data_IF_173111011240
#
_entry.id   IF_173111011240
#
_cell.length_a   1.000
_cell.length_b   1.000
_cell.length_c   1.000
_cell.angle_alpha   90.00
_cell.angle_beta   90.00
_cell.angle_gamma   90.00
#
_symmetry.space_group_name_H-M   'P 1'
#
loop_
_entity.id
_entity.type
_entity.pdbx_description
1 polymer ?
#
# COMPACT_ATOMS: atom_id res chain seq x y z
N UNK A 1 16.41 11.73 -4.87
CA UNK A 1 16.53 11.64 -3.00
C UNK A 1 18.32 10.71 -3.20
N UNK A 2 18.99 11.01 -2.11
CA UNK A 2 20.37 10.13 -2.17
C UNK A 2 19.32 8.69 -1.72
N UNK A 3 19.84 7.87 -2.57
CA UNK A 3 19.29 6.44 -2.52
C UNK A 3 19.67 5.98 -1.49
N UNK A 4 18.64 5.33 -0.75
CA UNK A 4 18.57 4.12 0.71
C UNK A 4 19.63 3.47 0.41
N UNK A 5 21.10 3.09 0.83
CA UNK A 5 22.20 2.35 0.95
C UNK A 5 21.88 1.43 1.63
N UNK A 6 21.30 0.14 0.99
CA UNK A 6 21.14 -1.33 1.55
C UNK A 6 22.17 -2.37 1.45
N UNK A 7 22.99 -2.78 2.67
CA UNK A 7 23.62 -4.33 2.65
C UNK A 7 22.99 -5.21 2.49
N UNK A 8 22.42 -5.87 1.61
CA UNK A 8 22.39 -7.87 1.58
C UNK A 8 23.08 -8.24 2.03
N UNK A 9 22.26 -9.40 3.21
CA UNK A 9 23.62 -10.24 3.65
C UNK A 9 23.10 -11.63 2.85
N UNK A 10 23.31 -12.24 1.91
CA UNK A 10 22.83 -13.25 1.09
C UNK A 10 22.72 -14.62 2.10
N UNK A 11 23.35 -14.78 2.85
CA UNK A 11 23.72 -15.87 3.93
C UNK A 11 24.89 -15.44 4.66
N UNK A 12 24.53 -16.41 5.91
CA UNK A 12 25.76 -16.76 7.38
C UNK A 12 25.67 -17.93 8.00
N UNK A 13 26.40 -18.46 7.78
CA UNK A 13 26.40 -19.82 8.21
C UNK A 13 28.05 -20.40 9.28
N UNK A 14 27.72 -20.84 10.61
CA UNK A 14 28.41 -21.74 11.37
C UNK A 14 28.26 -22.87 11.09
N UNK A 15 30.08 -23.14 10.97
CA UNK A 15 30.09 -24.76 11.23
C UNK A 15 29.05 -25.80 12.24
N UNK A 16 28.72 -26.65 11.95
CA UNK A 16 27.78 -27.31 13.43
C UNK A 16 28.58 -27.56 14.50
N UNK A 17 29.59 -27.72 14.84
CA UNK A 17 30.83 -28.02 15.86
C UNK A 17 31.09 -26.85 16.40
N UNK A 18 30.92 -25.83 16.28
CA UNK A 18 31.12 -24.47 16.56
C UNK A 18 29.75 -23.32 16.70
N UNK A 19 28.58 -23.89 16.11
CA UNK A 19 27.27 -23.80 16.66
C UNK A 19 27.33 -23.26 18.47
N UNK A 20 26.59 -22.53 18.89
CA UNK A 20 26.45 -21.72 20.05
C UNK A 20 27.91 -21.36 20.96
N UNK A 21 29.49 -21.10 20.10
CA UNK A 21 30.36 -21.14 20.69
C UNK A 21 30.66 -19.33 20.11
N UNK A 22 29.24 -18.69 19.87
CA UNK A 22 29.16 -17.39 19.83
C UNK A 22 29.83 -16.70 18.39
N UNK A 23 30.49 -17.19 18.01
CA UNK A 23 30.73 -17.00 16.07
C UNK A 23 29.66 -15.98 15.41
N UNK A 24 28.28 -16.90 15.52
CA UNK A 24 27.34 -15.86 14.63
C UNK A 24 26.88 -14.60 14.83
N UNK A 25 27.28 -14.46 16.37
CA UNK A 25 26.72 -13.19 17.28
C UNK A 25 28.10 -12.26 17.05
N UNK A 26 29.64 -12.40 16.55
CA UNK A 26 30.86 -11.81 16.23
C UNK A 26 30.98 -11.62 14.97
N UNK A 27 30.06 -12.46 13.72
CA UNK A 27 30.28 -12.28 12.53
C UNK A 27 29.47 -11.08 12.34
N UNK A 28 28.08 -11.01 12.83
CA UNK A 28 26.56 -10.27 12.53
C UNK A 28 27.16 -8.76 13.68
N UNK A 29 27.88 -8.95 14.75
CA UNK A 29 28.18 -7.41 14.91
C UNK A 29 30.01 -6.82 14.14
N UNK A 30 30.49 -7.42 13.29
CA UNK A 30 31.47 -6.95 12.51
C UNK A 30 30.74 -6.46 11.41
N UNK A 31 29.90 -7.21 10.88
CA UNK A 31 28.60 -6.69 9.72
C UNK A 31 28.31 -4.97 10.51
N UNK A 32 27.48 -5.34 11.50
CA UNK A 32 26.91 -4.24 12.42
C UNK A 32 27.66 -2.90 12.16
N UNK A 33 29.23 -2.83 11.92
CA UNK A 33 30.06 -1.89 11.76
C UNK A 33 30.02 -0.79 10.38
N UNK A 34 30.12 0.25 10.34
CA UNK A 34 30.33 0.84 9.35
C UNK A 34 31.65 1.14 8.57
N UNK A 35 32.39 0.49 9.59
CA UNK A 35 33.60 0.73 9.46
C UNK A 35 34.29 -0.69 8.66
N UNK A 36 33.62 -1.93 8.36
CA UNK A 36 33.71 -3.12 7.75
C UNK A 36 33.25 -3.26 6.62
N UNK A 37 31.79 -2.49 6.55
CA UNK A 37 30.58 -2.96 5.15
C UNK A 37 30.91 -1.70 4.52
N UNK A 38 31.09 0.14 5.01
CA UNK A 38 30.82 1.01 4.45
C UNK A 38 29.70 1.52 5.61
N UNK A 39 29.04 2.71 4.98
CA UNK A 39 27.93 3.49 5.26
C UNK A 39 27.05 2.74 4.95
N UNK A 40 25.87 2.27 5.62
CA UNK A 40 24.85 2.01 5.34
C UNK A 40 23.49 2.46 6.40
N UNK A 41 22.17 2.41 5.76
CA UNK A 41 21.05 2.65 6.45
C UNK A 41 20.30 1.65 6.51
N UNK A 42 20.22 0.40 6.08
CA UNK A 42 20.14 -1.08 6.50
C UNK A 42 21.04 -2.08 5.92
N UNK A 43 20.90 -3.03 6.93
CA UNK A 43 21.47 -4.66 6.92
C UNK A 43 19.81 -5.45 6.84
N UNK A 44 20.15 -6.12 5.41
CA UNK A 44 18.99 -6.83 5.03
C UNK A 44 18.92 -7.90 5.10
N UNK A 45 18.43 -9.04 5.23
CA UNK A 45 18.75 -10.61 5.66
C UNK A 45 17.32 -11.07 5.17
N UNK A 46 17.65 -12.67 4.20
CA UNK A 46 16.37 -13.89 4.40
C UNK A 46 16.82 -14.62 5.38
N UNK A 47 15.87 -14.54 6.31
CA UNK A 47 15.68 -15.52 7.98
C UNK A 47 15.33 -16.84 7.28
N UNK A 48 15.71 -17.96 7.92
CA UNK A 48 15.22 -19.52 7.75
C UNK A 48 14.13 -19.39 9.39
N UNK A 49 13.26 -19.90 9.74
CA UNK A 49 12.60 -19.95 11.08
C UNK A 49 13.04 -20.48 11.92
N UNK A 50 14.30 -21.15 11.69
CA UNK A 50 15.15 -21.62 12.64
C UNK A 50 15.92 -20.96 13.06
N UNK A 51 16.46 -19.62 12.11
CA UNK A 51 17.35 -17.98 12.52
C UNK A 51 16.42 -17.12 12.81
N UNK A 52 15.40 -16.89 12.88
CA UNK A 52 14.51 -15.92 13.16
C UNK A 52 14.66 -15.05 14.36
N UNK A 53 14.59 -16.12 15.56
CA UNK A 53 15.29 -16.04 16.80
C UNK A 53 16.43 -15.21 17.05
N UNK A 54 17.44 -15.65 16.45
CA UNK A 54 18.87 -15.59 16.18
C UNK A 54 19.13 -14.24 15.78
N UNK A 55 18.41 -13.77 14.87
CA UNK A 55 18.19 -12.59 14.54
C UNK A 55 17.77 -11.70 15.29
N UNK A 56 16.28 -11.68 15.77
CA UNK A 56 15.83 -10.94 16.75
C UNK A 56 16.25 -10.52 17.59
N UNK A 57 17.37 -11.74 18.58
CA UNK A 57 18.32 -11.35 19.76
C UNK A 57 19.51 -10.46 19.22
N UNK A 58 19.57 -10.38 18.23
CA UNK A 58 20.72 -9.58 17.39
C UNK A 58 20.18 -8.08 16.87
N UNK A 59 19.08 -7.55 17.28
CA UNK A 59 18.03 -6.49 16.87
C UNK A 59 18.33 -6.47 15.51
N UNK A 60 17.90 -7.33 14.70
CA UNK A 60 16.91 -7.61 13.83
C UNK A 60 15.40 -7.25 14.06
N UNK A 61 14.85 -6.59 13.24
CA UNK A 61 13.36 -6.40 13.42
C UNK A 61 12.76 -7.24 12.29
N UNK A 62 11.48 -8.08 12.42
CA UNK A 62 10.72 -8.96 11.39
C UNK A 62 9.44 -8.30 11.21
N UNK A 63 9.70 -6.65 11.54
CA UNK A 63 7.97 -5.54 11.16
C UNK A 63 7.96 -6.17 9.49
N UNK A 64 6.37 -6.79 9.29
CA UNK A 64 6.46 -6.67 7.86
C UNK A 64 6.52 -5.70 6.84
N UNK A 65 5.60 -4.49 7.74
CA UNK A 65 5.77 -3.23 6.66
C UNK A 65 6.83 -2.43 6.94
N UNK A 66 7.82 -2.28 7.78
CA UNK A 66 9.06 -1.55 7.99
C UNK A 66 9.96 -2.71 6.70
N UNK A 67 10.10 -4.03 6.70
CA UNK A 67 10.46 -4.74 6.03
C UNK A 67 10.55 -4.45 4.58
N UNK A 68 9.25 -4.73 4.21
CA UNK A 68 8.96 -4.11 2.98
C UNK A 68 9.02 -3.26 2.42
N UNK A 69 9.95 -2.12 2.73
CA UNK A 69 10.95 -1.25 1.83
C UNK A 69 11.87 -1.69 1.56
N UNK A 70 12.37 -2.72 1.92
CA UNK A 70 13.68 -3.69 1.14
C UNK A 70 13.51 -4.90 0.51
N UNK A 71 12.38 -5.04 -0.14
CA UNK A 71 12.24 -6.05 -1.22
C UNK A 71 13.11 -6.20 -2.00
N UNK A 72 13.03 -4.87 -3.24
CA UNK A 72 13.58 -4.74 -3.79
C UNK A 72 15.49 -4.81 -3.81
N UNK A 73 16.00 -4.37 -2.57
CA UNK A 73 17.36 -4.91 -2.30
C UNK A 73 17.86 -6.34 -2.16
N UNK A 74 16.51 -7.52 -2.32
CA UNK A 74 16.50 -8.59 -1.88
C UNK A 74 16.61 -9.43 -3.74
N UNK A 75 16.39 -8.69 -4.65
CA UNK A 75 15.40 -8.85 -6.06
C UNK A 75 17.69 -9.09 -6.90
N UNK A 76 17.47 -9.97 -7.74
CA UNK A 76 18.78 -9.60 -8.85
C UNK A 76 18.61 -8.93 -9.87
N UNK A 77 19.41 -8.56 -10.98
CA UNK A 77 19.69 -8.08 -12.20
C UNK A 77 18.03 -8.23 -13.41
N UNK A 78 18.04 -9.89 -12.62
CA UNK A 78 16.72 -10.51 -13.44
C UNK A 78 15.17 -10.11 -12.83
N UNK A 79 15.24 -9.57 -11.93
CA UNK A 79 13.95 -9.56 -10.89
C UNK A 79 13.49 -10.87 -10.10
N UNK A 80 14.28 -11.80 -9.87
CA UNK A 80 14.33 -12.49 -9.14
C UNK A 80 14.40 -12.43 -7.86
N UNK A 81 14.49 -12.80 -6.87
CA UNK A 81 14.62 -12.91 -5.34
C UNK A 81 16.16 -13.50 -5.34
N UNK A 82 17.22 -13.11 -4.68
CA UNK A 82 18.67 -13.45 -4.70
C UNK A 82 18.28 -14.99 -4.20
N UNK A 83 17.10 -15.24 -3.11
CA UNK A 83 16.68 -16.32 -2.52
C UNK A 83 15.22 -16.32 -2.60
N UNK A 84 14.89 -17.65 -2.95
CA UNK A 84 13.37 -17.67 -2.75
C UNK A 84 12.97 -17.43 -1.28
N UNK A 85 11.66 -16.70 -1.64
CA UNK A 85 10.81 -16.76 -0.48
C UNK A 85 10.07 -18.03 0.31
N UNK A 86 10.27 -19.37 -0.92
CA UNK A 86 9.81 -20.15 -0.57
C UNK A 86 11.19 -21.58 -0.76
N UNK A 87 11.38 -22.10 0.00
CA UNK A 87 12.28 -23.26 -0.52
C UNK A 87 11.98 -24.40 -0.14
N UNK A 88 12.81 -25.47 -0.75
CA UNK A 88 12.42 -26.72 0.17
C UNK A 88 12.31 -27.06 1.53
N UNK A 89 12.73 -26.29 2.30
CA UNK A 89 13.61 -25.64 3.47
C UNK A 89 12.70 -25.25 4.09
N UNK A 90 11.37 -24.86 3.67
CA UNK A 90 9.98 -23.49 4.36
C UNK A 90 10.31 -21.93 3.68
N UNK A 91 9.43 -21.17 4.53
CA UNK A 91 9.70 -20.21 4.25
C UNK A 91 10.28 -19.19 4.76
N UNK A 92 10.88 -18.09 3.93
CA UNK A 92 12.09 -16.86 4.47
C UNK A 92 11.42 -16.28 5.01
N UNK A 93 11.96 -15.12 5.56
CA UNK A 93 11.27 -13.84 6.51
C UNK A 93 12.35 -12.95 6.07
N UNK A 94 11.85 -11.88 5.80
CA UNK A 94 12.94 -10.53 5.17
C UNK A 94 12.78 -9.75 6.41
N UNK A 95 13.70 -9.41 6.88
CA UNK A 95 14.10 -9.02 8.12
C UNK A 95 15.34 -8.12 8.21
N UNK A 96 15.43 -6.66 9.13
CA UNK A 96 16.19 -5.67 8.54
C UNK A 96 17.05 -5.44 10.12
N UNK A 97 17.98 -4.58 10.14
CA UNK A 97 18.69 -4.24 11.11
C UNK A 97 19.07 -2.55 10.84
N UNK A 98 18.17 -1.59 11.77
CA UNK A 98 18.54 -0.49 11.42
C UNK A 98 19.88 -0.05 12.11
N UNK A 99 21.01 0.57 11.60
CA UNK A 99 22.17 1.40 12.70
C UNK A 99 21.48 2.33 13.20
N UNK A 100 21.99 2.45 14.59
CA UNK A 100 21.57 3.80 15.40
C UNK A 100 22.00 5.08 14.43
N UNK A 101 21.42 6.07 14.74
CA UNK A 101 21.93 7.53 13.77
C UNK A 101 23.94 7.82 14.70
N UNK A 102 24.39 7.50 13.33
CA UNK A 102 25.52 7.91 13.45
C UNK A 102 26.19 9.08 13.83
N UNK A 103 25.70 9.42 15.16
CA UNK A 103 25.77 10.87 15.59
C UNK A 103 27.00 10.61 16.31
N UNK A 104 27.81 12.11 15.14
CA UNK A 104 28.91 12.71 15.86
C UNK A 104 28.39 13.74 16.41
N UNK A 105 27.29 13.43 17.28
CA UNK A 105 26.79 14.12 18.56
C UNK A 105 28.42 14.57 19.63
N UNK A 106 28.38 15.34 20.08
CA UNK A 106 29.67 15.65 20.97
C UNK A 106 28.91 14.87 22.84
N UNK A 107 29.54 14.84 23.28
CA UNK A 107 28.93 13.54 24.41
C UNK A 107 28.05 14.55 25.14
N UNK A 108 26.82 14.68 25.51
CA UNK A 108 26.12 15.04 25.83
C UNK A 108 26.44 15.32 27.59
N UNK A 109 26.11 16.51 28.22
CA UNK A 109 26.20 16.64 29.70
C UNK A 109 24.44 15.90 29.96
N UNK A 110 25.46 15.37 31.38
CA UNK A 110 24.08 14.16 32.13
C UNK A 110 24.40 13.11 31.61
N UNK A 111 25.01 12.23 30.43
CA UNK A 111 24.56 11.18 29.80
C UNK A 111 24.44 9.79 30.88
N UNK A 112 25.36 10.02 31.75
CA UNK A 112 24.96 8.67 33.03
C UNK A 112 23.85 8.56 33.11
N UNK A 113 22.40 10.01 33.64
CA UNK A 113 21.27 9.96 33.71
C UNK A 113 20.21 9.15 32.65
N UNK A 114 21.07 9.74 31.13
CA UNK A 114 20.11 8.72 30.20
C UNK A 114 19.75 7.19 30.33
N UNK A 115 21.13 6.77 30.72
CA UNK A 115 21.30 5.42 30.76
C UNK A 115 20.75 4.79 31.48
N UNK A 116 19.84 5.57 32.53
CA UNK A 116 19.33 5.01 33.54
C UNK A 116 17.81 4.14 32.83
N UNK A 117 17.60 3.43 33.82
CA UNK A 117 16.67 2.03 33.11
C UNK A 117 15.12 2.67 33.16
N UNK A 118 15.31 3.61 34.41
CA UNK A 118 13.83 3.97 33.85
C UNK A 118 13.40 5.00 33.07
N UNK A 119 14.48 6.04 32.43
CA UNK A 119 14.62 6.38 31.03
C UNK A 119 14.82 5.77 30.23
N UNK A 120 15.15 4.89 29.74
CA UNK A 120 15.02 3.46 28.62
C UNK A 120 14.00 3.02 28.97
N UNK A 121 13.24 2.39 29.51
CA UNK A 121 11.78 2.12 30.12
C UNK A 121 10.96 2.84 29.26
N UNK A 122 10.75 4.23 29.80
CA UNK A 122 10.01 5.25 29.28
C UNK A 122 10.26 5.71 27.75
N UNK A 123 11.74 5.57 27.39
CA UNK A 123 11.84 5.37 25.79
C UNK A 123 10.68 4.62 25.30
N UNK A 124 11.21 3.02 25.52
CA UNK A 124 10.61 2.08 24.88
C UNK A 124 8.94 1.85 25.06
N UNK A 125 8.44 2.68 26.29
CA UNK A 125 7.08 2.82 26.12
C UNK A 125 6.32 4.06 25.72
N UNK A 126 7.09 5.41 25.57
CA UNK A 126 6.42 6.27 24.15
C UNK A 126 6.58 5.89 22.79
N UNK A 127 7.91 4.90 22.53
CA UNK A 127 8.15 4.11 21.22
C UNK A 127 6.70 3.33 20.65
N UNK A 128 6.03 2.34 22.08
CA UNK A 128 5.15 1.50 21.84
C UNK A 128 3.98 2.44 21.87
N UNK A 129 3.65 3.43 22.68
CA UNK A 129 2.43 4.18 22.33
C UNK A 129 2.51 4.64 21.18
N UNK A 130 3.29 5.24 20.34
CA UNK A 130 3.25 6.06 18.91
C UNK A 130 3.15 4.95 17.91
N UNK A 131 3.67 3.71 18.16
CA UNK A 131 3.36 2.63 17.59
C UNK A 131 1.90 1.88 17.23
N UNK A 132 1.58 2.17 18.22
CA UNK A 132 -0.25 1.75 18.53
C UNK A 132 -1.13 3.22 18.06
N UNK A 133 -0.45 4.42 18.64
CA UNK A 133 -1.59 5.51 17.79
C UNK A 133 -1.83 5.57 16.31
N UNK A 134 0.29 5.04 15.47
CA UNK A 134 0.22 5.51 14.22
C UNK A 134 -0.27 4.14 13.76
N UNK A 135 -0.75 2.43 14.16
CA UNK A 135 -1.55 2.18 13.60
C UNK A 135 -3.10 2.21 13.58
N UNK A 136 -3.74 2.77 15.23
CA UNK A 136 -5.17 3.27 14.85
C UNK A 136 -5.39 4.31 13.80
N UNK A 137 -4.44 5.20 13.66
CA UNK A 137 -4.15 6.40 12.07
C UNK A 137 -4.61 5.45 11.12
N UNK A 138 -3.52 4.87 10.97
CA UNK A 138 -3.37 3.91 9.28
C UNK A 138 -4.74 3.12 9.58
N UNK A 139 -5.37 2.94 10.59
CA UNK A 139 -6.79 1.64 9.94
C UNK A 139 -7.70 2.83 9.66
N UNK A 140 -7.99 3.77 10.55
CA UNK A 140 -8.90 4.68 10.49
C UNK A 140 -8.96 5.56 8.49
N UNK A 141 -7.79 5.38 8.35
CA UNK A 141 -7.70 5.96 7.12
C UNK A 141 -7.81 5.06 5.97
N UNK A 142 -7.36 3.99 6.09
CA UNK A 142 -7.68 2.78 5.57
C UNK A 142 -9.12 2.28 5.38
N UNK A 143 -10.17 2.38 6.47
CA UNK A 143 -11.00 1.81 6.72
C UNK A 143 -12.07 3.10 5.77
N UNK A 144 -11.50 4.41 5.48
CA UNK A 144 -11.95 5.80 4.80
C UNK A 144 -11.96 5.33 3.14
N UNK A 145 -10.63 5.24 2.91
CA UNK A 145 -10.37 4.22 1.25
C UNK A 145 -10.97 3.74 1.12
N UNK A 146 -11.63 2.46 1.61
CA UNK A 146 -12.10 1.21 1.29
C UNK A 146 -13.64 1.57 1.51
N UNK A 147 -14.23 2.40 2.33
CA UNK A 147 -15.43 3.06 1.86
C UNK A 147 -15.71 3.91 0.93
N UNK A 148 -14.62 5.15 0.51
CA UNK A 148 -14.87 5.49 -0.72
C UNK A 148 -14.88 4.79 -1.99
N UNK A 149 -14.41 3.74 -1.93
CA UNK A 149 -14.06 2.74 -2.93
C UNK A 149 -15.08 2.59 -3.37
N UNK A 150 -16.03 1.99 -2.36
CA UNK A 150 -17.53 1.11 -2.57
C UNK A 150 -18.07 1.84 -3.16
N UNK A 151 -18.42 3.80 -2.22
CA UNK A 151 -19.35 4.90 -2.91
C UNK A 151 -18.97 4.82 -4.58
N UNK A 152 -17.81 4.95 -4.64
CA UNK A 152 -17.21 5.22 -6.00
C UNK A 152 -18.15 3.89 -7.04
N UNK A 153 -18.01 2.71 -6.95
CA UNK A 153 -18.59 2.11 -7.72
C UNK A 153 -19.97 1.82 -7.64
N UNK A 154 -20.46 2.31 -6.21
CA UNK A 154 -21.95 2.01 -6.44
C UNK A 154 -22.65 3.47 -7.23
N UNK A 155 -21.52 4.51 -6.95
CA UNK A 155 -22.40 5.91 -7.77
C UNK A 155 -21.98 5.50 -9.55
N UNK A 156 -21.27 5.05 -9.99
CA UNK A 156 -20.85 4.56 -11.13
C UNK A 156 -22.09 3.36 -11.68
N UNK A 157 -22.69 2.43 -10.64
CA UNK A 157 -23.67 1.85 -10.78
C UNK A 157 -24.92 2.45 -11.25
N UNK A 158 -25.23 3.53 -10.30
CA UNK A 158 -26.28 4.92 -10.37
C UNK A 158 -26.49 5.40 -11.43
N UNK A 159 -24.94 5.92 -12.06
CA UNK A 159 -25.24 6.74 -13.38
C UNK A 159 -25.68 6.08 -14.38
N UNK A 160 -24.82 5.01 -14.64
CA UNK A 160 -25.13 4.19 -15.66
C UNK A 160 -26.97 3.63 -15.40
N UNK A 161 -27.52 3.75 -14.57
CA UNK A 161 -28.84 3.24 -14.67
C UNK A 161 -29.84 4.48 -15.20
N UNK A 162 -28.93 6.09 -14.62
CA UNK A 162 -29.86 6.83 -14.64
C UNK A 162 -29.55 7.18 -16.20
N UNK A 163 -28.55 6.95 -16.81
CA UNK A 163 -28.26 7.45 -17.99
C UNK A 163 -29.38 6.36 -18.89
N UNK A 164 -29.58 4.73 -18.33
CA UNK A 164 -30.10 4.11 -19.26
C UNK A 164 -31.93 4.93 -19.15
N UNK A 165 -32.16 5.36 -17.75
CA UNK A 165 -33.34 6.01 -17.79
C UNK A 165 -33.90 6.75 -18.43
N UNK A 166 -32.34 8.16 -18.90
CA UNK A 166 -32.86 9.31 -19.34
C UNK A 166 -33.38 9.35 -21.16
N UNK A 167 -32.37 7.86 -21.64
CA UNK A 167 -32.11 7.46 -22.77
C UNK A 167 -33.30 6.64 -23.34
N UNK A 168 -34.25 6.41 -22.57
CA UNK A 168 -35.68 5.83 -22.26
C UNK A 168 -36.50 6.75 -22.64
N UNK A 169 -36.33 7.39 -21.59
CA UNK A 169 -37.20 9.27 -21.69
C UNK A 169 -37.55 9.86 -22.96
N UNK A 170 -36.05 10.02 -23.37
CA UNK A 170 -35.95 10.86 -24.68
C UNK A 170 -36.48 9.93 -25.46
N UNK A 171 -36.44 8.73 -25.89
CA UNK A 171 -36.71 7.56 -27.08
C UNK A 171 -38.91 8.16 -26.48
N UNK A 172 -39.38 8.08 -25.67
CA UNK A 172 -40.51 8.47 -25.18
C UNK A 172 -40.85 9.19 -26.03
N UNK A 173 -40.23 10.52 -25.80
CA UNK A 173 -40.75 11.79 -25.70
C UNK A 173 -40.52 12.06 -27.26
N UNK A 174 -39.28 11.70 -27.53
CA UNK A 174 -39.35 11.75 -29.50
C UNK A 174 -41.05 11.33 -30.17
N UNK A 175 -41.17 9.72 -29.51
CA UNK A 175 -42.28 9.36 -30.36
C UNK A 175 -43.33 9.97 -29.95
N UNK A 176 -44.00 10.29 -28.96
CA UNK A 176 -44.87 11.44 -28.30
C UNK A 176 -44.78 12.75 -28.98
N UNK A 177 -43.91 13.44 -29.79
CA UNK A 177 -44.10 14.28 -30.19
C UNK A 177 -44.03 13.75 -31.73
N UNK A 178 -43.52 12.54 -32.29
CA UNK A 178 -43.67 12.17 -33.79
C UNK A 178 -45.28 12.45 -33.82
N UNK A 179 -46.08 11.51 -32.87
CA UNK A 179 -47.35 11.14 -32.98
C UNK A 179 -48.20 12.79 -32.69
N UNK A 180 -47.87 13.71 -31.95
CA UNK A 180 -48.50 14.99 -31.56
C UNK A 180 -47.99 15.12 -33.17
N UNK A 181 -47.64 15.40 -33.66
CA UNK A 181 -47.21 16.25 -35.09
C UNK A 181 -47.85 15.62 -36.62
N UNK A 182 -48.00 14.24 -36.27
CA UNK A 182 -48.72 13.88 -37.33
C UNK A 182 -50.53 13.63 -37.04
N UNK A 183 -50.78 13.93 -35.48
CA UNK A 183 -51.86 14.40 -35.26
C UNK A 183 -52.42 15.64 -35.80
N UNK A 184 -51.81 16.81 -35.24
CA UNK A 184 -51.30 18.02 -35.89
C UNK A 184 -51.83 18.06 -37.86
N UNK A 185 -50.91 17.66 -38.40
CA UNK A 185 -50.81 17.25 -39.52
C UNK A 185 -52.01 16.74 -40.11
N UNK A 186 -53.32 15.58 -39.58
CA UNK A 186 -53.92 15.09 -39.73
C UNK A 186 -55.58 16.05 -39.66
N UNK A 187 -55.21 16.80 -38.65
CA UNK A 187 -56.29 17.94 -38.46
C UNK A 187 -56.34 18.93 -39.03
N UNK A 188 -55.43 19.34 -39.35
CA UNK A 188 -54.91 20.41 -40.68
C UNK A 188 -55.49 20.53 -42.21
N UNK A 189 -54.87 18.97 -42.16
CA UNK A 189 -55.61 18.07 -43.62
C UNK A 189 -57.24 18.39 -43.95
N UNK A 190 -57.80 17.55 -42.90
CA UNK A 190 -59.15 17.62 -42.70
C UNK A 190 -59.89 18.80 -42.35
N UNK A 191 -59.48 19.82 -41.79
CA UNK A 191 -59.89 21.31 -42.01
C UNK A 191 -60.26 21.81 -43.74
N UNK A 192 -58.94 21.48 -44.34
CA UNK A 192 -58.52 21.96 -45.66
C UNK A 192 -59.63 21.78 -46.37
N UNK A 193 -59.55 19.75 -45.88
CA UNK A 193 -60.70 19.72 -47.04
C UNK A 193 -62.14 20.00 -46.84
N UNK A 194 -62.70 19.88 -45.54
CA UNK A 194 -63.88 20.58 -45.15
C UNK A 194 -64.18 21.93 -45.76
N UNK A 195 -62.81 22.57 -45.86
CA UNK A 195 -63.32 24.11 -46.08
C UNK A 195 -63.52 24.20 -47.35
N UNK A 196 -62.69 23.08 -48.16
CA UNK A 196 -62.51 23.06 -49.92
C UNK A 196 -64.26 22.62 -50.16
N UNK A 197 -64.54 21.96 -49.43
CA UNK A 197 -65.80 21.03 -49.74
C UNK A 197 -66.92 22.12 -49.92
N UNK A 198 -67.42 22.75 -48.71
CA UNK A 198 -68.07 24.03 -48.37
C UNK A 198 -67.83 24.91 -49.20
N UNK A 199 -66.81 25.58 -49.52
CA UNK A 199 -66.57 26.14 -51.55
C UNK A 199 -66.68 25.74 -52.52
N UNK A 200 -67.06 24.34 -52.30
CA UNK A 200 -67.54 23.75 -53.57
C UNK A 200 -69.33 23.76 -53.68
N UNK A 201 -69.55 23.93 -52.64
CA UNK A 201 -71.22 23.86 -52.16
C UNK A 201 -71.74 25.32 -52.37
N UNK A 202 -71.00 26.31 -52.75
CA UNK A 202 -71.11 27.73 -52.81
C UNK A 202 -71.50 28.10 -53.91
N UNK A 203 -70.71 27.46 -55.13
CA UNK A 203 -70.62 28.13 -56.44
C UNK A 203 -71.39 27.32 -57.48
#
# INVERSE_FOLDING_TARGET
SPGVKVVCIPFIAVRTRYRRSGIGRFLLKRLKRPSQVGPYDALVIQADAESTEFFRKNDFSDDIILNSRFREAVVDDTGREILPRSTAYGRRELMCYLPPFDGHYPPMPGTNEWNRTEVMNAIDDEVERWRVRSLEAYQSQWSCIARLQQEIVKLRSLLKRQEYGFNKLRKENQSLQKMLLQSETQSTLALIEAWKNETANYG
#
